data_IF_103587547982
#
_entry.id   IF_103587547982
#
_cell.length_a   1.000
_cell.length_b   1.000
_cell.length_c   1.000
_cell.angle_alpha   90.00
_cell.angle_beta   90.00
_cell.angle_gamma   90.00
#
_symmetry.space_group_name_H-M   'P 1'
#
loop_
_entity.id
_entity.type
_entity.pdbx_description
1 polymer ?
#
# COMPACT_ATOMS: atom_id res chain seq x y z
N UNK A 1 -8.93 -3.19 -19.77
CA UNK A 1 -9.12 -2.92 -18.91
C UNK A 1 -6.71 -2.76 -18.91
N UNK A 2 -6.32 -1.87 -18.62
CA UNK A 2 -4.50 -1.85 -18.68
C UNK A 2 -3.95 -1.43 -18.07
N UNK A 3 -3.56 -2.26 -17.09
CA UNK A 3 -3.03 -1.93 -15.60
C UNK A 3 -1.86 -2.18 -16.03
N UNK A 4 -0.72 -0.89 -15.38
CA UNK A 4 0.60 -0.77 -15.46
C UNK A 4 1.37 -0.54 -13.70
N UNK A 5 2.36 -0.78 -14.09
CA UNK A 5 2.96 -0.56 -12.48
C UNK A 5 4.44 0.54 -12.79
N UNK A 6 4.26 1.32 -11.90
CA UNK A 6 5.36 2.84 -12.88
C UNK A 6 6.04 2.47 -11.48
N UNK A 7 7.38 2.37 -11.49
CA UNK A 7 7.88 3.24 -10.27
C UNK A 7 8.36 4.79 -9.96
N UNK A 8 7.88 4.94 -8.48
CA UNK A 8 7.35 6.16 -8.75
C UNK A 8 8.43 7.21 -8.55
N UNK A 9 8.37 8.85 -9.12
CA UNK A 9 9.15 9.51 -8.87
C UNK A 9 8.57 11.10 -8.49
N UNK A 10 9.28 11.96 -8.04
CA UNK A 10 8.80 13.29 -7.57
C UNK A 10 7.64 14.01 -8.30
N UNK A 11 7.25 13.45 -9.45
CA UNK A 11 6.34 13.85 -10.17
C UNK A 11 4.89 13.06 -9.47
N UNK A 12 5.12 12.35 -8.70
CA UNK A 12 3.64 11.29 -7.98
C UNK A 12 3.81 11.64 -6.65
N UNK A 13 4.63 12.58 -6.10
CA UNK A 13 4.33 13.08 -4.91
C UNK A 13 3.19 13.84 -4.66
N UNK A 14 2.41 14.57 -5.02
CA UNK A 14 1.07 14.94 -4.57
C UNK A 14 -0.36 14.04 -4.48
N UNK A 15 -0.13 12.90 -5.54
CA UNK A 15 -1.06 12.20 -5.82
C UNK A 15 -0.67 10.64 -4.44
N UNK A 16 0.70 11.31 -4.13
CA UNK A 16 0.85 9.97 -2.86
C UNK A 16 0.27 10.15 -1.82
N UNK A 17 0.41 11.88 -1.93
CA UNK A 17 0.42 12.69 -0.29
C UNK A 17 -1.70 12.22 -0.73
N UNK A 18 -2.80 12.66 -1.60
CA UNK A 18 -3.60 12.47 -1.91
C UNK A 18 -4.43 11.11 -1.33
N UNK A 19 -3.71 9.84 -1.64
CA UNK A 19 -3.89 8.65 -0.84
C UNK A 19 -3.81 8.64 0.05
N UNK A 20 -3.31 9.33 0.73
CA UNK A 20 -2.61 9.46 2.41
C UNK A 20 -4.09 9.85 3.20
N UNK A 21 -4.38 11.13 2.50
CA UNK A 21 -5.81 11.73 2.77
C UNK A 21 -7.06 10.32 3.03
N UNK A 22 -7.22 10.00 1.51
CA UNK A 22 -8.10 8.69 1.74
C UNK A 22 -8.20 8.01 2.67
N UNK A 23 -6.89 7.64 2.63
CA UNK A 23 -6.57 6.37 3.73
C UNK A 23 -7.04 6.66 5.71
N UNK A 24 -6.98 8.08 5.68
CA UNK A 24 -7.00 8.78 6.95
C UNK A 24 -7.88 8.34 7.47
N UNK A 25 -7.98 8.22 9.25
CA UNK A 25 -8.85 7.18 9.73
C UNK A 25 -9.66 5.33 9.33
N UNK A 26 -8.99 5.32 7.93
CA UNK A 26 -9.58 3.69 7.80
C UNK A 26 -8.92 2.72 8.11
N UNK A 27 -7.50 2.68 8.00
CA UNK A 27 -6.91 1.43 8.75
C UNK A 27 -5.59 1.15 8.95
N UNK A 28 -4.94 2.56 9.47
CA UNK A 28 -3.62 2.04 9.58
C UNK A 28 -2.87 1.66 10.74
N UNK A 29 -2.63 0.98 10.54
CA UNK A 29 -1.93 0.44 12.74
C UNK A 29 -1.05 0.95 13.05
N UNK A 30 0.03 1.82 12.02
CA UNK A 30 1.28 1.98 12.42
C UNK A 30 1.06 3.34 12.71
N UNK A 31 0.14 4.05 12.10
CA UNK A 31 0.26 5.56 11.57
C UNK A 31 -1.11 6.10 12.15
N UNK A 32 -1.00 6.88 12.78
CA UNK A 32 -2.44 7.52 13.50
C UNK A 32 -2.75 9.21 12.90
N UNK A 33 -1.59 9.91 12.12
CA UNK A 33 -2.25 11.02 12.08
C UNK A 33 -1.70 11.29 10.79
N UNK A 34 -2.36 12.14 9.81
CA UNK A 34 -1.29 12.83 8.29
C UNK A 34 -0.35 13.32 8.86
N UNK A 35 0.66 12.93 8.16
CA UNK A 35 1.74 14.20 8.37
C UNK A 35 1.86 15.05 7.94
N UNK A 36 2.61 16.01 7.84
CA UNK A 36 2.11 17.22 6.95
C UNK A 36 3.29 17.33 5.75
N UNK A 37 2.33 18.44 4.93
CA UNK A 37 2.91 17.59 3.35
C UNK A 37 4.91 17.66 3.05
N UNK A 38 5.39 18.63 3.92
CA UNK A 38 6.69 18.48 3.57
C UNK A 38 7.34 17.62 4.47
N UNK A 39 6.90 16.75 5.29
CA UNK A 39 7.24 15.20 5.45
C UNK A 39 6.96 14.49 4.86
N UNK A 40 5.96 14.47 4.02
CA UNK A 40 5.67 13.33 3.34
C UNK A 40 6.68 13.28 2.13
N UNK A 41 6.79 14.53 1.82
CA UNK A 41 7.51 14.88 0.39
C UNK A 41 8.95 14.26 0.84
N UNK A 42 9.63 15.06 1.93
CA UNK A 42 10.73 14.19 2.19
C UNK A 42 10.77 12.80 2.69
N UNK A 43 9.95 12.53 2.67
CA UNK A 43 9.80 10.91 2.83
C UNK A 43 10.12 10.36 1.56
N UNK A 44 9.27 10.49 0.65
CA UNK A 44 9.20 10.41 -1.01
C UNK A 44 10.37 9.79 -1.03
N UNK A 45 10.78 11.52 -1.22
CA UNK A 45 12.42 11.81 -1.96
C UNK A 45 13.80 10.74 -1.17
N UNK A 46 13.37 10.22 -0.35
CA UNK A 46 14.13 9.57 0.88
C UNK A 46 14.28 8.41 0.05
N UNK A 47 13.44 7.55 -0.81
CA UNK A 47 13.08 6.62 -1.41
C UNK A 47 13.29 5.00 -0.18
N UNK A 48 12.54 5.78 0.83
CA UNK A 48 12.61 4.85 1.60
C UNK A 48 12.18 3.03 1.56
N UNK A 49 11.77 2.61 0.39
CA UNK A 49 11.28 1.12 -0.08
C UNK A 49 11.68 0.68 -0.96
N UNK A 50 12.67 -0.05 -1.01
CA UNK A 50 13.06 -0.70 -2.37
C UNK A 50 11.88 -0.84 -3.58
N UNK A 51 11.09 -1.17 -3.58
CA UNK A 51 10.22 -1.84 -4.17
C UNK A 51 9.08 -0.37 -4.44
N UNK A 52 8.87 0.26 -4.93
CA UNK A 52 7.31 1.77 -4.86
C UNK A 52 7.04 1.72 -6.08
N UNK A 53 5.59 1.34 -6.56
CA UNK A 53 5.33 1.42 -7.89
C UNK A 53 3.76 2.11 -7.84
N UNK A 54 3.68 3.55 -8.73
CA UNK A 54 2.43 3.80 -8.65
C UNK A 54 1.71 2.59 -9.81
N UNK A 55 0.47 2.88 -9.44
CA UNK A 55 -0.62 1.61 -10.30
C UNK A 55 -1.31 2.96 -11.25
N UNK A 56 -1.42 2.42 -12.28
CA UNK A 56 -1.97 3.21 -13.39
C UNK A 56 -2.88 2.19 -13.87
N UNK A 57 -4.34 2.71 -14.55
CA UNK A 57 -4.96 2.26 -14.95
C UNK A 57 -5.49 3.47 -16.54
N UNK A 58 -5.32 2.42 -17.26
CA UNK A 58 -5.42 3.76 -18.41
C UNK A 58 -4.54 4.92 -18.54
N UNK A 59 -3.40 4.73 -18.12
CA UNK A 59 -2.32 5.64 -17.81
C UNK A 59 -2.94 6.74 -16.89
N UNK A 60 -3.93 6.46 -15.97
CA UNK A 60 -4.60 7.24 -14.77
C UNK A 60 -4.04 6.62 -13.78
N UNK A 61 -3.74 7.22 -12.78
CA UNK A 61 -2.87 7.34 -11.46
C UNK A 61 -3.93 6.58 -10.58
N UNK A 62 -4.54 6.09 -9.93
CA UNK A 62 -5.44 4.56 -9.31
C UNK A 62 -4.39 4.62 -8.11
N UNK A 63 -3.47 4.40 -7.67
CA UNK A 63 -3.14 4.07 -6.74
C UNK A 63 -2.01 3.41 -6.36
N UNK A 64 -1.26 2.88 -5.19
CA UNK A 64 0.27 2.81 -5.01
C UNK A 64 0.94 0.57 -4.67
N UNK A 65 1.70 0.54 -4.80
CA UNK A 65 1.80 -0.31 -4.10
C UNK A 65 3.76 -0.61 -3.72
N UNK A 66 3.45 -0.96 -2.86
CA UNK A 66 4.91 -0.91 -2.35
C UNK A 66 5.65 -2.57 -1.20
N UNK A 67 6.66 -2.68 -1.18
CA UNK A 67 7.80 -3.41 -0.65
C UNK A 67 8.77 -2.95 0.05
N UNK A 68 8.65 -2.62 1.68
CA UNK A 68 9.65 -2.26 2.70
C UNK A 68 10.75 -3.76 2.23
N UNK A 69 12.12 -2.66 3.27
CA UNK A 69 13.13 -3.55 3.28
C UNK A 69 13.17 -4.76 4.33
N UNK A 70 11.83 -4.87 5.11
CA UNK A 70 11.46 -5.70 5.66
C UNK A 70 10.58 -7.00 5.20
N UNK A 71 9.99 -6.90 3.86
CA UNK A 71 9.48 -7.73 3.21
C UNK A 71 7.99 -7.73 3.19
N UNK A 72 7.46 -6.40 4.04
CA UNK A 72 5.91 -6.42 4.08
C UNK A 72 5.62 -5.24 3.21
N UNK A 73 4.16 -5.83 3.08
CA UNK A 73 3.49 -5.18 1.49
C UNK A 73 2.91 -4.16 1.61
N UNK A 74 2.34 -3.07 0.98
CA UNK A 74 1.41 -2.25 1.31
C UNK A 74 1.00 -2.21 0.07
N UNK A 75 -0.57 -2.04 -0.07
CA UNK A 75 -1.39 -1.82 -1.50
C UNK A 75 -2.06 -0.64 -1.09
N UNK A 76 -2.92 0.33 -1.76
CA UNK A 76 -3.68 1.29 -1.47
C UNK A 76 -4.13 1.27 -3.16
N UNK A 77 -5.62 1.23 -3.25
CA UNK A 77 -6.42 1.65 -4.37
C UNK A 77 -7.78 2.99 -4.10
N UNK A 78 -7.26 4.15 -4.76
CA UNK A 78 -8.23 4.99 -4.83
C UNK A 78 -10.02 4.20 -4.64
N UNK A 79 -10.80 4.89 -3.86
CA UNK A 79 -12.00 4.52 -3.29
C UNK A 79 -12.26 4.31 -4.52
N UNK A 80 -12.58 4.98 -5.77
CA UNK A 80 -13.29 4.98 -7.03
C UNK A 80 -13.41 3.65 -7.54
N UNK A 81 -11.82 3.45 -7.09
CA UNK A 81 -11.48 2.20 -8.29
C UNK A 81 -11.34 0.66 -7.55
N UNK A 82 -12.28 0.85 -6.04
CA UNK A 82 -12.19 -0.45 -5.17
C UNK A 82 -13.10 -1.22 -5.88
N UNK A 83 -13.29 -2.94 -5.62
CA UNK A 83 -14.21 -3.90 -5.54
C UNK A 83 -14.08 -3.96 -7.29
N UNK A 84 -13.31 -4.04 -8.09
CA UNK A 84 -13.26 -3.92 -9.40
C UNK A 84 -12.00 -4.82 -9.84
N UNK A 85 -11.65 -5.62 -8.64
CA UNK A 85 -10.32 -6.80 -9.32
C UNK A 85 -9.84 -6.37 -9.49
N UNK A 86 -9.16 -5.02 -9.45
CA UNK A 86 -7.87 -4.27 -9.84
C UNK A 86 -6.63 -4.67 -8.90
N UNK A 87 -7.17 -4.73 -7.26
CA UNK A 87 -5.99 -5.29 -6.63
C UNK A 87 -5.61 -6.90 -7.24
N UNK A 88 -6.44 -7.56 -7.28
CA UNK A 88 -5.90 -8.97 -7.26
C UNK A 88 -4.67 -8.78 -8.23
N UNK A 89 -5.08 -8.21 -9.47
CA UNK A 89 -4.00 -7.91 -10.69
C UNK A 89 -2.66 -7.31 -10.45
N UNK A 90 -2.89 -6.28 -9.47
CA UNK A 90 -1.89 -5.54 -8.91
C UNK A 90 -1.25 -6.41 -8.91
N UNK A 91 -1.53 -7.08 -7.45
CA UNK A 91 -0.50 -7.95 -6.27
C UNK A 91 0.09 -9.00 -6.83
N UNK A 92 -0.65 -9.74 -8.07
CA UNK A 92 0.02 -10.50 -9.12
C UNK A 92 1.36 -10.03 -9.77
N UNK A 93 0.88 -9.06 -10.27
CA UNK A 93 1.98 -7.97 -10.77
C UNK A 93 3.32 -7.94 -10.38
N UNK A 94 3.14 -7.34 -9.09
CA UNK A 94 4.28 -6.86 -8.00
C UNK A 94 4.76 -7.80 -8.16
N UNK A 95 4.34 -8.90 -7.16
CA UNK A 95 4.67 -10.17 -6.84
C UNK A 95 5.81 -10.53 -7.79
N UNK A 96 5.24 -10.76 -9.32
CA UNK A 96 6.00 -11.42 -9.94
C UNK A 96 7.60 -10.61 -10.84
N UNK A 97 7.00 -9.38 -10.81
CA UNK A 97 8.00 -8.30 -10.88
C UNK A 97 9.34 -8.37 -10.12
N UNK A 98 8.41 -8.61 -8.59
CA UNK A 98 9.59 -8.48 -7.35
C UNK A 98 10.67 -9.69 -7.25
N UNK A 99 9.59 -11.13 -7.10
CA UNK A 99 10.41 -12.04 -7.60
C UNK A 99 10.68 -12.96 -6.02
N UNK A 100 10.34 -12.17 -4.58
CA UNK A 100 10.14 -12.81 -3.65
C UNK A 100 9.39 -13.53 -3.35
N UNK A 101 10.52 -14.68 -2.58
CA UNK A 101 9.25 -16.03 -1.91
C UNK A 101 8.49 -16.30 -0.55
N UNK A 102 8.74 -15.20 -0.09
CA UNK A 102 7.86 -14.28 0.79
C UNK A 102 7.93 -13.05 1.52
N UNK A 103 6.44 -13.12 1.57
CA UNK A 103 5.46 -11.44 1.65
C UNK A 103 5.18 -11.62 2.99
N UNK A 104 5.01 -10.28 3.75
CA UNK A 104 4.49 -10.23 4.58
C UNK A 104 3.36 -9.19 4.72
N UNK A 105 2.27 -8.80 5.09
CA UNK A 105 1.32 -8.01 5.40
C UNK A 105 0.35 -7.47 5.99
N UNK A 106 0.89 -6.16 6.60
CA UNK A 106 0.56 -5.62 7.95
C UNK A 106 -0.90 -5.12 7.86
N UNK A 107 -2.16 -5.59 8.59
CA UNK A 107 -3.57 -5.63 8.53
C UNK A 107 -3.87 -5.10 9.51
N UNK A 108 -4.91 -4.08 9.67
CA UNK A 108 -5.46 -3.77 10.83
C UNK A 108 -6.64 -4.91 10.85
N UNK A 109 -6.72 -5.45 12.25
CA UNK A 109 -7.72 -6.21 12.65
C UNK A 109 -9.39 -6.02 12.69
N UNK A 110 -9.83 -5.00 12.14
CA UNK A 110 -11.15 -3.87 12.15
C UNK A 110 -10.78 -4.30 10.44
N UNK A 111 -9.52 -4.23 9.83
CA UNK A 111 -10.22 -4.11 8.12
C UNK A 111 -10.43 -5.46 7.56
N UNK A 112 -11.89 -5.75 7.87
CA UNK A 112 -12.24 -6.64 6.83
C UNK A 112 -11.82 -6.83 5.58
N UNK A 113 -11.56 -5.80 4.91
CA UNK A 113 -12.17 -6.35 3.19
C UNK A 113 -10.21 -6.59 3.39
N UNK A 114 -9.28 -6.02 4.08
CA UNK A 114 -7.82 -6.49 3.65
C UNK A 114 -7.47 -7.75 4.13
N UNK A 115 -7.89 -8.17 5.12
CA UNK A 115 -8.09 -9.54 5.83
C UNK A 115 -8.50 -10.56 4.67
N UNK A 116 -9.81 -10.06 4.27
CA UNK A 116 -9.93 -11.39 3.23
C UNK A 116 -9.80 -11.35 1.68
N UNK A 117 -8.90 -9.43 1.50
CA UNK A 117 -8.33 -9.79 0.28
C UNK A 117 -6.57 -10.47 0.53
N UNK A 118 -6.21 -10.34 1.51
CA UNK A 118 -4.96 -10.89 1.57
C UNK A 118 -5.11 -12.70 1.85
N UNK A 119 -6.46 -12.98 2.76
CA UNK A 119 -6.34 -14.69 2.77
C UNK A 119 -7.11 -14.92 1.50
N UNK A 120 -7.50 -14.67 0.73
CA UNK A 120 -8.02 -14.77 -0.45
C UNK A 120 -6.53 -15.14 -1.67
N UNK A 121 -5.63 -14.63 -1.70
CA UNK A 121 -4.35 -14.42 -2.17
C UNK A 121 -3.06 -15.37 -1.45
N UNK A 122 -3.33 -16.44 -0.22
CA UNK A 122 -3.20 -17.52 0.18
C UNK A 122 -2.49 -16.46 1.46
N UNK A 123 -2.40 -15.56 1.74
CA UNK A 123 -1.52 -14.83 2.99
C UNK A 123 -2.43 -15.82 4.37
N UNK A 124 -1.17 -16.17 5.11
CA UNK A 124 -2.14 -16.48 6.16
C UNK A 124 -1.39 -15.70 7.63
N UNK A 125 -2.39 -15.97 8.35
CA UNK A 125 -1.94 -14.75 9.81
C UNK A 125 -1.34 -15.41 10.57
N UNK A 126 -0.21 -15.45 11.06
CA UNK A 126 1.18 -15.60 11.65
C UNK A 126 1.62 -14.70 12.97
N UNK A 127 1.08 -13.56 13.27
CA UNK A 127 1.34 -13.22 14.80
C UNK A 127 0.25 -11.70 14.94
N UNK A 128 0.22 -11.64 16.08
CA UNK A 128 -0.61 -10.65 16.73
C UNK A 128 0.07 -9.36 17.26
N UNK A 129 -0.16 -8.52 17.06
CA UNK A 129 0.71 -7.09 17.96
C UNK A 129 0.01 -6.65 18.58
N UNK A 130 0.22 -6.54 20.02
CA UNK A 130 -0.53 -5.40 21.15
C UNK A 130 0.29 -4.55 21.19
N UNK A 131 -0.06 -2.71 22.01
CA UNK A 131 0.54 -1.79 21.91
C UNK A 131 -0.08 -1.66 23.38
N UNK A 132 0.54 -0.55 24.32
CA UNK A 132 0.04 -0.26 25.44
C UNK A 132 -0.01 1.28 25.05
N UNK A 133 -0.30 2.43 25.62
CA UNK A 133 0.27 3.80 25.57
C UNK A 133 0.62 3.51 27.47
N UNK A 134 1.56 4.63 27.33
CA UNK A 134 1.74 4.69 29.00
C UNK A 134 1.59 6.48 28.72
N UNK A 135 1.16 6.54 30.00
CA UNK A 135 0.60 8.46 30.34
C UNK A 135 1.47 8.95 31.14
#
# INVERSE_FOLDING_TARGET
>A
MEIELKPINEQDIDFLYGLLKEREGIVNISHKELPPFSEHEQFVKSSPYPYWDIILLNNERIGNIYLTDRDELGIFISKDFQNQGIGSIVLQKFMKKVGKKRYLANVNPTNYKSIQFFGKHGFTHIQNTYHKKID
#
